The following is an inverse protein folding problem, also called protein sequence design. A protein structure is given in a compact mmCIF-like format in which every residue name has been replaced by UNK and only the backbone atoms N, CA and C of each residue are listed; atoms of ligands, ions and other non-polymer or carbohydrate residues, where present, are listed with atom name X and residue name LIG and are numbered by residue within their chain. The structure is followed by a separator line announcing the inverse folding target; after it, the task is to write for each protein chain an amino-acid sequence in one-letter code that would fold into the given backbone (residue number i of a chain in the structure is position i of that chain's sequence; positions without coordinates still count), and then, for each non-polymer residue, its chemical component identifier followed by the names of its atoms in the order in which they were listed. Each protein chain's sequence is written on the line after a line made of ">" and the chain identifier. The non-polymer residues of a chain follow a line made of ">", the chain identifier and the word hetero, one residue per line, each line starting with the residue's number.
data_IF_036478093391
#
_entry.id   IF_036478093391
#
_cell.length_a   1.000
_cell.length_b   1.000
_cell.length_c   1.000
_cell.angle_alpha   90.00
_cell.angle_beta   90.00
_cell.angle_gamma   90.00
#
_symmetry.space_group_name_H-M   'P 1'
#
loop_
_entity.id
_entity.type
_entity.pdbx_description
1 polymer ?
#
# COMPACT_ATOMS: atom_id res chain seq x y z
N UNK A 1 23.54 3.67 -11.08
CA UNK A 1 22.15 3.81 -11.26
C UNK A 1 21.91 5.29 -10.41
N UNK A 2 20.90 5.78 -11.42
CA UNK A 2 20.36 7.10 -10.62
C UNK A 2 19.32 6.70 -9.54
N UNK A 3 19.24 7.94 -8.44
CA UNK A 3 18.17 7.61 -7.74
C UNK A 3 17.12 7.98 -8.00
N UNK A 4 15.95 6.81 -7.25
CA UNK A 4 14.49 7.17 -7.71
C UNK A 4 14.03 8.17 -6.43
N UNK A 5 13.03 8.99 -6.97
CA UNK A 5 11.97 9.73 -5.79
C UNK A 5 11.07 9.62 -5.93
N UNK A 6 10.65 9.17 -4.69
CA UNK A 6 9.00 9.40 -4.23
C UNK A 6 8.64 10.39 -3.95
N UNK A 7 7.46 10.96 -4.28
CA UNK A 7 6.65 11.77 -3.94
C UNK A 7 5.79 11.37 -2.90
N UNK A 8 5.54 11.47 -1.57
CA UNK A 8 4.34 11.05 -0.77
C UNK A 8 4.36 11.39 0.79
N UNK A 9 3.45 10.97 1.65
CA UNK A 9 3.09 11.83 2.88
C UNK A 9 3.39 10.65 3.53
N UNK A 10 3.96 10.40 4.36
CA UNK A 10 3.84 9.60 5.82
C UNK A 10 2.46 9.03 5.91
N UNK A 11 2.61 7.52 6.49
CA UNK A 11 1.25 6.76 6.94
C UNK A 11 0.45 6.62 5.78
N UNK A 12 0.87 7.18 3.88
CA UNK A 12 0.35 6.85 2.78
C UNK A 12 0.85 5.09 2.64
N UNK A 13 -0.36 4.44 2.78
CA UNK A 13 -0.20 2.59 2.31
C UNK A 13 0.07 2.62 0.72
N UNK A 14 0.13 3.47 -0.16
CA UNK A 14 -0.10 3.53 -1.87
C UNK A 14 2.05 4.12 -1.62
N UNK A 15 2.00 5.04 -1.07
CA UNK A 15 3.61 5.19 -0.32
C UNK A 15 4.43 4.26 -0.24
N UNK A 16 3.84 3.80 0.95
CA UNK A 16 4.76 2.87 1.78
C UNK A 16 4.72 1.31 0.88
N UNK A 17 3.98 1.34 -0.05
CA UNK A 17 3.96 -0.07 -1.14
C UNK A 17 5.02 0.24 -2.48
N UNK A 18 5.07 1.43 -2.66
CA UNK A 18 6.08 1.91 -3.73
C UNK A 18 7.85 2.09 -2.99
N UNK A 19 7.86 2.29 -1.78
CA UNK A 19 8.98 2.63 -0.61
C UNK A 19 9.46 0.90 -0.42
N UNK A 20 8.71 0.63 0.03
CA UNK A 20 8.62 -1.10 0.35
C UNK A 20 9.49 -1.48 -0.79
N UNK A 21 8.58 -1.91 -1.82
CA UNK A 21 8.98 -2.24 -3.08
C UNK A 21 10.63 -1.97 -3.68
N UNK A 22 10.91 -0.76 -3.68
CA UNK A 22 12.34 -0.09 -3.75
C UNK A 22 13.34 -0.91 -2.45
N UNK A 23 13.31 -0.87 -1.29
CA UNK A 23 13.62 -1.61 -0.28
C UNK A 23 14.25 -3.38 -0.75
N UNK A 24 12.56 -3.71 -1.23
CA UNK A 24 12.46 -5.71 -1.82
C UNK A 24 14.26 -5.33 -2.95
N UNK A 25 13.89 -4.43 -3.42
CA UNK A 25 14.71 -4.48 -4.78
C UNK A 25 16.09 -3.61 -4.85
N UNK A 26 16.51 -3.50 -3.28
CA UNK A 26 17.72 -3.07 -3.15
C UNK A 26 18.10 -0.84 -3.89
N UNK A 27 16.82 -0.93 -4.19
CA UNK A 27 17.35 -0.22 -4.99
C UNK A 27 17.36 1.72 -3.83
N UNK A 28 18.16 2.80 -4.37
CA UNK A 28 18.49 3.69 -3.85
C UNK A 28 16.96 4.92 -3.92
N UNK A 29 16.36 4.72 -3.26
CA UNK A 29 15.77 6.18 -2.85
C UNK A 29 16.07 7.63 -2.14
N UNK A 30 15.15 8.59 -2.50
CA UNK A 30 14.85 9.61 -1.52
C UNK A 30 13.51 9.92 -1.77
N UNK A 31 13.12 10.20 -0.22
CA UNK A 31 11.33 11.00 -0.56
C UNK A 31 12.06 12.37 -0.65
N UNK A 32 10.64 12.43 -1.37
CA UNK A 32 10.57 14.09 -1.26
C UNK A 32 8.99 14.52 -1.16
N UNK A 33 9.16 14.64 0.10
CA UNK A 33 7.63 14.97 1.20
C UNK A 33 6.79 15.63 0.33
N UNK A 34 5.56 15.23 0.51
CA UNK A 34 4.46 16.42 0.44
C UNK A 34 3.29 16.73 1.41
N UNK A 35 3.59 17.55 1.80
CA UNK A 35 2.19 18.26 3.03
C UNK A 35 1.22 18.16 2.78
N UNK A 36 0.59 17.42 3.55
CA UNK A 36 -1.21 17.09 3.94
C UNK A 36 -1.49 18.47 3.15
N UNK A 37 -2.84 19.01 2.56
CA UNK A 37 -3.27 20.19 2.39
C UNK A 37 -3.08 20.90 1.43
N UNK A 38 -1.61 20.20 0.44
CA UNK A 38 -1.10 20.53 -0.49
C UNK A 38 -1.22 19.92 -2.10
N UNK A 39 -2.31 18.75 -1.63
CA UNK A 39 -2.33 17.60 -2.96
C UNK A 39 -3.47 18.53 -4.36
N UNK A 40 -3.93 19.87 -3.56
CA UNK A 40 -4.30 20.06 -5.10
C UNK A 40 -3.95 21.87 -5.45
N UNK A 41 -1.96 22.26 -4.91
CA UNK A 41 -1.34 23.11 -5.45
C UNK A 41 -1.76 23.05 -6.86
N UNK A 42 -1.23 24.21 -7.59
CA UNK A 42 -0.50 23.82 -8.84
C UNK A 42 0.58 22.99 -8.97
N UNK A 43 1.71 23.08 -8.36
CA UNK A 43 2.59 22.30 -8.28
C UNK A 43 2.89 20.99 -7.95
N UNK A 44 1.78 20.35 -7.03
CA UNK A 44 1.16 19.01 -7.03
C UNK A 44 0.55 18.37 -8.16
N UNK A 45 -0.19 19.19 -8.84
CA UNK A 45 -0.88 18.76 -9.75
C UNK A 45 -0.40 18.77 -10.94
N UNK A 46 0.79 19.52 -11.43
CA UNK A 46 1.73 19.13 -12.98
C UNK A 46 2.45 17.98 -12.29
N UNK A 47 2.72 17.40 -10.82
CA UNK A 47 3.19 15.82 -11.07
C UNK A 47 1.60 14.87 -11.29
N UNK A 48 0.89 15.29 -10.68
CA UNK A 48 -0.10 14.44 -10.56
C UNK A 48 -1.36 14.49 -10.54
N UNK A 49 -2.12 14.57 -11.97
CA UNK A 49 -3.55 15.56 -12.32
C UNK A 49 -4.60 15.45 -11.12
N UNK A 50 -4.95 14.13 -10.83
CA UNK A 50 -6.15 14.03 -9.97
C UNK A 50 -5.69 14.04 -8.29
N UNK A 51 -4.48 15.07 -8.21
CA UNK A 51 -4.05 15.09 -7.08
C UNK A 51 -3.68 13.89 -5.56
N UNK A 52 -3.49 13.21 -5.91
CA UNK A 52 -3.24 11.85 -5.38
C UNK A 52 -1.46 11.53 -5.15
N UNK A 53 -0.80 10.91 -4.49
CA UNK A 53 0.39 9.88 -3.81
C UNK A 53 0.20 8.41 -4.13
N UNK A 54 0.96 8.31 -4.47
CA UNK A 54 2.69 8.73 -4.40
C UNK A 54 2.49 9.13 -6.11
N UNK A 55 3.87 9.83 -6.38
CA UNK A 55 4.28 10.04 -7.61
C UNK A 55 5.50 9.32 -7.68
N UNK A 56 6.08 8.20 -8.60
CA UNK A 56 7.61 8.62 -9.08
C UNK A 56 8.57 9.11 -10.29
N UNK A 57 9.33 9.61 -9.56
CA UNK A 57 10.21 10.26 -10.83
C UNK A 57 11.50 9.75 -11.10
N UNK A 58 11.94 9.06 -11.82
CA UNK A 58 13.45 8.59 -12.49
C UNK A 58 13.82 9.04 -13.58
N UNK A 59 15.42 9.61 -13.60
CA UNK A 59 15.60 10.15 -15.19
C UNK A 59 14.80 11.22 -15.52
N UNK A 60 13.88 12.13 -14.91
CA UNK A 60 13.20 12.40 -15.85
C UNK A 60 11.88 12.39 -15.95
N UNK A 61 11.81 11.49 -16.04
CA UNK A 61 10.04 10.17 -16.06
C UNK A 61 9.51 10.28 -15.25
N UNK A 62 8.48 11.07 -15.15
CA UNK A 62 7.11 11.28 -13.78
C UNK A 62 6.40 9.69 -14.11
N UNK A 63 6.27 9.03 -13.01
CA UNK A 63 4.75 8.32 -13.23
C UNK A 63 3.78 8.00 -12.20
N UNK A 64 2.75 7.84 -11.75
CA UNK A 64 2.12 7.84 -11.17
C UNK A 64 0.89 6.47 -11.03
N UNK A 65 -0.02 6.76 -10.15
CA UNK A 65 -0.67 5.09 -10.14
C UNK A 65 0.12 4.27 -9.57
N UNK A 66 -0.45 3.67 -8.49
CA UNK A 66 0.97 2.52 -7.64
C UNK A 66 1.35 1.21 -8.35
N UNK A 67 -0.13 0.55 -8.96
CA UNK A 67 0.42 -0.38 -9.63
C UNK A 67 1.31 -0.46 -11.19
N UNK A 68 1.23 1.10 -11.50
CA UNK A 68 1.81 1.08 -12.90
C UNK A 68 3.53 1.40 -12.21
N UNK A 69 3.49 2.00 -11.11
CA UNK A 69 4.78 2.48 -10.21
C UNK A 69 5.65 1.25 -9.88
N UNK A 70 5.09 0.15 -9.12
CA UNK A 70 5.20 -0.84 -8.58
C UNK A 70 5.73 -1.86 -10.00
N UNK A 71 4.83 -2.21 -11.16
CA UNK A 71 5.47 -2.87 -12.39
C UNK A 71 6.59 -1.93 -13.00
N UNK A 72 6.80 -1.00 -13.37
CA UNK A 72 7.97 -0.27 -13.62
C UNK A 72 9.05 -0.29 -12.99
N UNK A 73 8.87 -0.60 -11.51
CA UNK A 73 10.08 -0.74 -11.03
C UNK A 73 10.66 -1.80 -10.72
N UNK A 74 10.05 -3.20 -10.85
CA UNK A 74 9.70 -4.46 -11.21
C UNK A 74 10.68 -4.91 -12.76
N UNK A 75 10.36 -4.26 -13.32
CA UNK A 75 11.16 -4.15 -15.12
C UNK A 75 12.53 -3.50 -15.17
N UNK A 76 12.17 -2.70 -14.86
CA UNK A 76 14.18 -1.41 -14.08
C UNK A 76 14.72 -1.98 -13.49
N UNK A 77 14.28 -2.57 -12.50
CA UNK A 77 15.06 -3.19 -11.71
C UNK A 77 15.16 -4.57 -11.47
N UNK A 78 15.17 -5.71 -12.53
CA UNK A 78 14.74 -6.90 -12.69
C UNK A 78 15.12 -7.75 -11.61
N UNK A 79 16.04 -7.32 -10.96
CA UNK A 79 16.60 -8.30 -9.39
C UNK A 79 15.78 -7.98 -8.37
N UNK A 80 15.27 -8.86 -6.96
CA UNK A 80 14.81 -10.29 -7.33
C UNK A 80 13.73 -9.94 -8.21
N UNK A 81 13.11 -10.83 -9.24
CA UNK A 81 11.70 -10.78 -9.41
C UNK A 81 10.16 -10.47 -8.76
N UNK A 82 9.70 -9.65 -8.94
CA UNK A 82 8.28 -9.44 -8.19
C UNK A 82 7.37 -9.95 -9.06
N UNK A 83 7.32 -10.24 -10.61
CA UNK A 83 5.81 -10.80 -11.08
C UNK A 83 6.51 -12.03 -11.41
N UNK A 84 5.19 -13.26 -11.22
CA UNK A 84 5.64 -14.47 -11.43
C UNK A 84 5.57 -14.97 -13.09
N UNK A 85 6.80 -15.75 -13.54
CA UNK A 85 7.04 -15.93 -14.70
C UNK A 85 5.87 -16.99 -15.02
N UNK A 86 4.97 -17.54 -13.96
CA UNK A 86 3.91 -18.38 -14.75
C UNK A 86 2.87 -17.35 -14.58
N UNK A 87 2.24 -17.57 -16.21
CA UNK A 87 1.27 -16.45 -16.62
C UNK A 87 -0.18 -16.73 -15.62
N UNK A 88 -0.53 -17.75 -15.15
CA UNK A 88 -1.59 -17.66 -13.83
C UNK A 88 -1.45 -17.33 -12.66
N UNK A 89 -0.17 -17.43 -12.35
CA UNK A 89 0.25 -16.76 -10.97
C UNK A 89 0.47 -15.13 -11.42
N UNK A 90 0.80 -14.69 -12.38
CA UNK A 90 0.96 -13.34 -12.59
C UNK A 90 -0.62 -12.55 -13.17
N UNK A 91 -1.54 -13.50 -13.31
CA UNK A 91 -3.10 -12.83 -13.78
C UNK A 91 -3.31 -12.89 -12.13
N UNK A 92 -3.18 -13.99 -11.45
CA UNK A 92 -3.38 -13.87 -9.78
C UNK A 92 -3.00 -12.61 -9.26
N UNK A 93 -1.91 -12.65 -9.09
CA UNK A 93 -1.45 -11.25 -8.74
C UNK A 93 -2.01 -9.83 -9.09
N UNK A 94 -2.24 -9.92 -11.09
CA UNK A 94 -2.80 -8.31 -11.08
C UNK A 94 -4.15 -8.46 -10.43
N UNK A 95 -4.83 -9.53 -9.99
CA UNK A 95 -6.38 -9.74 -9.44
C UNK A 95 -6.04 -9.39 -8.12
N UNK A 96 -5.42 -9.41 -7.61
CA UNK A 96 -5.38 -9.36 -5.63
C UNK A 96 -4.80 -7.74 -5.68
N UNK A 97 -3.80 -7.24 -6.71
CA UNK A 97 -3.65 -5.70 -6.93
C UNK A 97 -4.69 -4.90 -7.14
N UNK A 98 -5.71 -5.73 -8.37
CA UNK A 98 -7.26 -4.69 -8.58
C UNK A 98 -8.47 -4.72 -7.59
N UNK A 99 -8.12 -5.79 -6.91
CA UNK A 99 -8.71 -6.13 -5.45
C UNK A 99 -8.65 -5.18 -4.56
N UNK A 100 -7.11 -5.02 -4.32
CA UNK A 100 -6.97 -4.20 -3.32
C UNK A 100 -7.15 -2.78 -3.63
N UNK A 101 -7.36 -2.25 -4.70
CA UNK A 101 -7.40 -0.53 -5.15
C UNK A 101 -8.96 -0.52 -5.16
N UNK A 102 -9.92 -1.72 -5.58
CA UNK A 102 -11.35 -0.94 -6.29
C UNK A 102 -12.39 -1.69 -5.15
N UNK A 103 -12.19 -2.92 -4.06
CA UNK A 103 -12.64 -3.30 -2.85
C UNK A 103 -12.00 -3.33 -1.84
N UNK A 104 -11.14 -3.40 -1.80
CA UNK A 104 -10.44 -3.26 -0.24
C UNK A 104 -10.61 -1.41 0.04
N UNK A 105 -9.26 -0.55 -0.89
CA UNK A 105 -8.97 0.47 -0.46
C UNK A 105 -10.55 1.51 -0.57
N UNK A 106 -10.85 1.54 -2.13
CA UNK A 106 -12.33 2.07 -2.25
C UNK A 106 -13.50 1.78 -1.74
N UNK A 107 -13.56 0.56 -1.73
CA UNK A 107 -15.03 0.05 -0.90
C UNK A 107 -15.15 0.81 0.31
N UNK A 108 -14.12 -0.07 1.20
CA UNK A 108 -14.03 0.16 2.82
C UNK A 108 -12.75 1.20 3.37
N UNK A 109 -11.48 0.49 2.62
CA UNK A 109 -10.53 1.47 3.32
C UNK A 109 -10.24 2.98 3.53
N UNK A 110 -10.69 3.48 3.01
CA UNK A 110 -10.53 4.85 2.76
C UNK A 110 -11.82 5.53 3.28
N UNK A 111 -12.53 4.65 3.74
CA UNK A 111 -13.78 4.81 5.18
C UNK A 111 -13.20 4.67 6.25
N UNK A 112 -13.23 3.64 6.83
CA UNK A 112 -12.41 2.84 7.97
C UNK A 112 -11.08 3.59 8.35
N UNK A 113 -10.14 3.50 7.30
CA UNK A 113 -9.00 3.71 7.94
C UNK A 113 -9.06 5.62 8.24
N UNK A 114 -9.70 6.31 7.26
CA UNK A 114 -9.67 8.20 7.46
C UNK A 114 -10.61 7.85 8.55
N UNK A 115 -11.35 7.50 9.00
CA UNK A 115 -12.36 7.69 10.27
C UNK A 115 -11.19 7.10 11.50
N UNK A 116 -11.51 6.08 11.20
CA UNK A 116 -9.97 5.56 12.85
C UNK A 116 -8.95 6.18 12.62
N UNK A 117 -8.17 6.21 11.70
CA UNK A 117 -6.89 6.27 12.12
C UNK A 117 -6.59 7.73 11.15
N UNK A 118 -6.29 8.29 9.91
CA UNK A 118 -6.33 9.24 9.38
C UNK A 118 -7.00 10.72 10.07
N UNK A 119 -7.95 10.29 10.07
CA UNK A 119 -8.89 11.86 10.89
C UNK A 119 -8.62 12.22 11.78
N UNK A 120 -8.65 11.44 12.92
CA UNK A 120 -8.34 11.57 14.91
C UNK A 120 -6.94 11.99 14.85
N UNK A 121 -5.98 11.55 13.91
CA UNK A 121 -4.46 11.41 13.91
C UNK A 121 -4.01 13.04 13.13
N UNK A 122 -4.18 13.34 12.08
CA UNK A 122 -3.68 14.17 11.97
C UNK A 122 -4.82 15.38 11.28
N UNK A 123 -6.12 15.56 11.87
CA UNK A 123 -7.16 16.37 11.95
C UNK A 123 -7.87 16.58 13.08
N UNK A 124 -7.65 15.92 14.08
CA UNK A 124 -8.59 15.60 15.56
C UNK A 124 -9.71 15.26 15.28
N UNK A 125 -10.27 15.24 14.03
CA UNK A 125 -12.11 15.08 14.17
C UNK A 125 -12.01 13.46 14.45
N UNK A 126 -13.36 13.96 15.02
CA UNK A 126 -14.26 12.61 15.63
C UNK A 126 -14.44 11.74 14.69
N UNK A 127 -14.80 10.25 14.91
CA UNK A 127 -15.11 9.24 13.69
C UNK A 127 -16.41 9.00 13.60
N UNK A 128 -16.99 9.04 12.30
CA UNK A 128 -18.23 8.95 11.97
C UNK A 128 -18.58 7.42 12.08
N UNK A 129 -19.14 7.03 13.21
CA UNK A 129 -19.43 5.61 13.44
C UNK A 129 -20.54 5.25 12.67
N UNK A 130 -21.60 5.97 11.71
CA UNK A 130 -22.57 5.48 10.55
C UNK A 130 -21.65 5.26 9.06
N UNK A 131 -20.95 5.89 9.22
CA UNK A 131 -20.12 5.70 8.05
C UNK A 131 -19.40 4.54 7.92
N UNK A 132 -18.69 4.27 9.44
CA UNK A 132 -17.98 2.95 9.01
C UNK A 132 -19.16 2.05 8.85
N UNK A 133 -20.08 1.65 10.24
CA UNK A 133 -21.14 0.63 9.88
C UNK A 133 -21.81 0.46 8.77
N UNK A 134 -21.54 1.20 7.73
CA UNK A 134 -22.03 1.63 6.38
C UNK A 134 -20.76 0.80 5.85
N UNK A 135 -19.93 1.01 5.83
CA UNK A 135 -18.87 0.28 4.93
C UNK A 135 -18.29 -0.98 5.24
N UNK A 136 -18.63 -1.51 6.54
CA UNK A 136 -18.58 -2.84 7.21
C UNK A 136 -18.69 -4.45 6.08
N UNK A 137 -20.19 -4.20 5.45
CA UNK A 137 -20.54 -5.09 4.54
C UNK A 137 -19.43 -5.48 3.55
N UNK A 138 -19.04 -4.44 2.92
CA UNK A 138 -18.00 -4.54 2.08
C UNK A 138 -16.54 -4.84 2.48
N UNK A 139 -16.37 -4.66 3.40
CA UNK A 139 -15.37 -4.84 4.63
C UNK A 139 -14.92 -6.31 4.18
N UNK A 140 -16.18 -7.07 4.95
CA UNK A 140 -16.37 -8.30 5.31
C UNK A 140 -16.14 -9.18 3.87
N UNK A 141 -16.61 -8.69 2.96
CA UNK A 141 -16.95 -9.81 1.80
C UNK A 141 -15.23 -9.67 1.06
N UNK A 142 -14.86 -8.31 1.35
CA UNK A 142 -13.50 -8.39 0.70
C UNK A 142 -12.36 -9.19 1.72
N UNK A 143 -12.47 -9.01 3.00
CA UNK A 143 -11.53 -9.87 3.73
C UNK A 143 -11.65 -11.42 3.47
N UNK A 144 -13.04 -11.63 3.50
CA UNK A 144 -13.01 -13.06 3.30
C UNK A 144 -13.11 -13.71 1.16
N UNK A 145 -13.04 -12.57 0.97
CA UNK A 145 -12.55 -13.18 -0.44
C UNK A 145 -10.93 -12.75 -0.61
N UNK A 146 -9.68 -12.17 0.48
CA UNK A 146 -8.72 -11.89 0.22
C UNK A 146 -7.70 -13.55 1.29
N UNK A 147 -9.11 -13.86 2.11
CA UNK A 147 -8.22 -15.33 2.85
C UNK A 147 -8.36 -16.46 2.17
N UNK A 148 -9.92 -16.20 0.97
CA UNK A 148 -9.91 -17.58 -0.13
C UNK A 148 -8.61 -16.48 -1.56
N UNK A 149 -8.48 -15.92 -1.68
CA UNK A 149 -7.44 -15.81 -2.89
C UNK A 149 -6.11 -15.99 -2.81
N UNK A 150 -5.88 -16.02 -1.17
CA UNK A 150 -4.08 -16.63 -0.52
C UNK A 150 -4.57 -17.83 -0.07
N UNK A 151 -5.73 -18.37 0.18
CA UNK A 151 -5.69 -19.85 0.38
C UNK A 151 -4.57 -20.20 1.29
N UNK A 152 -3.73 -21.28 1.13
CA UNK A 152 -2.71 -22.69 1.67
C UNK A 152 -1.49 -21.85 1.43
N UNK A 153 -1.34 -20.95 0.55
CA UNK A 153 -0.29 -20.11 -0.10
C UNK A 153 0.66 -19.85 0.80
N UNK A 154 1.97 -18.99 0.83
CA UNK A 154 2.76 -18.16 1.75
C UNK A 154 2.59 -17.03 1.16
N UNK A 155 2.28 -16.40 -0.34
CA UNK A 155 1.89 -15.41 -0.69
C UNK A 155 0.85 -15.63 -1.82
N UNK A 156 0.17 -14.13 -2.25
CA UNK A 156 -0.50 -13.96 -3.12
C UNK A 156 -0.74 -14.60 -4.24
N UNK A 157 0.46 -14.88 -4.52
CA UNK A 157 0.35 -14.84 -6.46
C UNK A 157 1.32 -16.46 -6.29
N UNK A 158 1.49 -17.52 -4.92
CA UNK A 158 2.06 -18.50 -5.08
C UNK A 158 3.06 -18.59 -3.45
N UNK A 159 4.61 -19.36 -4.15
CA UNK A 159 5.41 -19.80 -3.43
C UNK A 159 6.10 -18.84 -3.06
N UNK A 160 5.92 -17.52 -3.47
CA UNK A 160 7.64 -16.34 -3.82
C UNK A 160 6.71 -15.38 -3.66
N UNK A 161 7.52 -13.85 -2.60
CA UNK A 161 7.05 -12.29 -3.13
C UNK A 161 6.49 -12.49 -4.01
N UNK A 162 5.32 -11.36 -4.26
CA UNK A 162 4.95 -10.69 -5.46
C UNK A 162 4.91 -9.10 -5.23
N UNK A 163 4.71 -8.19 -6.70
CA UNK A 163 4.10 -7.25 -6.28
C UNK A 163 2.22 -7.00 -5.79
N UNK A 164 1.87 -7.99 -5.38
CA UNK A 164 0.49 -8.53 -5.06
C UNK A 164 0.45 -8.10 -3.50
N UNK A 165 1.96 -9.14 -2.78
CA UNK A 165 1.83 -8.68 -1.13
C UNK A 165 2.50 -7.41 -0.82
N UNK A 166 3.53 -6.74 -1.77
CA UNK A 166 3.64 -5.44 -1.64
C UNK A 166 2.62 -4.20 -1.38
N UNK A 167 1.62 -4.60 -2.20
CA UNK A 167 0.64 -3.36 -3.04
C UNK A 167 -0.36 -3.66 -2.00
N UNK A 168 -0.96 -4.80 -0.44
CA UNK A 168 -1.94 -5.00 -0.12
C UNK A 168 -1.18 -4.85 1.23
N UNK A 169 -0.24 -5.53 1.49
CA UNK A 169 0.59 -5.43 3.01
C UNK A 169 0.33 -3.90 3.59
N UNK A 170 0.41 -3.03 2.71
CA UNK A 170 0.55 -1.78 3.63
C UNK A 170 -1.11 -1.32 4.19
N UNK A 171 -2.03 -2.16 3.24
CA UNK A 171 -3.43 -1.40 3.07
C UNK A 171 -3.54 -2.45 4.43
N UNK A 172 -3.59 -3.98 4.72
CA UNK A 172 -3.73 -4.74 5.70
C UNK A 172 -3.36 -3.85 7.36
N UNK A 173 -1.58 -3.67 7.15
CA UNK A 173 -1.51 -3.41 7.97
C UNK A 173 -2.08 -1.87 9.27
N UNK A 174 -2.17 -1.49 7.71
CA UNK A 174 -3.28 -0.33 8.18
C UNK A 174 -4.39 -0.70 9.20
N UNK A 175 -5.30 -1.60 8.81
CA UNK A 175 -6.58 -2.10 9.18
C UNK A 175 -6.07 -2.74 10.48
N UNK A 176 -4.70 -3.05 11.23
CA UNK A 176 -4.61 -3.16 12.46
C UNK A 176 -4.82 -2.51 13.46
N UNK A 177 -4.68 -1.19 13.37
CA UNK A 177 -4.63 0.05 13.57
C UNK A 177 -6.09 0.51 14.27
N UNK A 178 -7.00 -0.53 13.74
CA UNK A 178 -8.90 -0.17 14.07
C UNK A 178 -8.98 -1.21 14.65
N UNK A 179 -9.98 -0.77 15.36
CA UNK A 179 -11.22 -1.57 16.35
C UNK A 179 -11.51 -2.88 15.49
N UNK A 180 -12.02 -2.87 14.22
CA UNK A 180 -12.40 -3.51 13.13
C UNK A 180 -12.16 -4.63 12.61
N UNK A 181 -10.47 -4.74 13.24
CA UNK A 181 -9.53 -5.95 12.67
C UNK A 181 -9.69 -6.69 13.67
N UNK A 182 -10.60 -6.82 14.88
CA UNK A 182 -10.77 -8.12 15.42
C UNK A 182 -12.02 -9.01 14.60
N UNK A 183 -13.25 -8.22 13.99
CA UNK A 183 -13.96 -8.61 12.97
C UNK A 183 -13.80 -9.05 11.91
N UNK A 184 -13.05 -8.43 11.05
CA UNK A 184 -12.01 -8.66 9.83
C UNK A 184 -11.38 -9.46 9.61
N UNK A 185 -10.28 -8.96 10.41
CA UNK A 185 -8.81 -10.08 9.65
C UNK A 185 -9.18 -11.36 10.81
N UNK A 186 -9.07 -10.57 12.08
CA UNK A 186 -8.84 -12.04 13.47
C UNK A 186 -9.81 -13.55 12.45
N UNK A 187 -10.79 -13.26 12.10
CA UNK A 187 -11.49 -14.46 12.07
C UNK A 187 -10.70 -15.65 10.83
N UNK A 188 -9.52 -14.55 9.96
CA UNK A 188 -8.74 -15.31 8.60
C UNK A 188 -7.85 -15.83 9.52
N UNK A 189 -7.06 -17.35 10.01
CA UNK A 189 -5.93 -17.18 10.67
C UNK A 189 -4.87 -17.54 9.36
N UNK A 190 -5.22 -17.46 8.09
CA UNK A 190 -4.14 -17.59 6.73
C UNK A 190 -3.91 -16.27 6.55
N UNK A 191 -4.78 -15.23 6.68
CA UNK A 191 -4.49 -13.46 6.41
C UNK A 191 -3.46 -13.13 7.86
N UNK A 192 -3.91 -13.35 8.85
CA UNK A 192 -2.68 -12.86 10.17
C UNK A 192 -1.42 -13.78 10.24
N UNK A 193 -1.35 -15.09 9.98
CA UNK A 193 0.26 -15.69 9.64
C UNK A 193 0.80 -14.68 8.43
N UNK A 194 0.17 -14.39 7.23
CA UNK A 194 0.87 -13.79 6.18
C UNK A 194 1.17 -12.60 6.39
N UNK A 195 0.19 -11.75 7.07
CA UNK A 195 0.33 -10.39 7.48
C UNK A 195 1.56 -10.07 8.33
N UNK A 196 1.57 -11.30 9.68
CA UNK A 196 2.87 -11.39 10.43
C UNK A 196 4.06 -11.54 10.04
N UNK A 197 4.01 -12.48 8.88
CA UNK A 197 5.62 -12.72 7.94
C UNK A 197 5.92 -11.51 7.10
N UNK A 198 4.78 -11.19 6.54
CA UNK A 198 5.31 -9.40 5.90
C UNK A 198 5.78 -8.47 6.77
N UNK A 199 5.39 -8.00 7.58
CA UNK A 199 5.41 -7.24 8.91
C UNK A 199 6.72 -7.24 9.23
N UNK A 200 7.60 -9.03 9.74
CA UNK A 200 8.57 -8.99 9.91
C UNK A 200 10.18 -8.82 8.75
N UNK A 201 9.40 -8.59 7.59
CA UNK A 201 10.20 -8.06 6.28
C UNK A 201 11.03 -6.80 6.30
N UNK A 202 12.41 -7.32 6.39
CA UNK A 202 12.85 -5.78 6.64
C UNK A 202 12.59 -4.27 5.88
N UNK A 203 11.84 -4.85 4.43
CA UNK A 203 11.71 -3.70 3.97
C UNK A 203 10.34 -2.84 4.39
N UNK A 204 9.74 -3.85 5.24
CA UNK A 204 8.47 -2.90 5.84
C UNK A 204 8.50 -2.28 7.36
N UNK A 205 9.74 -2.98 7.89
CA UNK A 205 10.34 -2.63 8.69
C UNK A 205 10.99 -1.15 8.89
N UNK A 206 11.67 -0.85 7.74
CA UNK A 206 12.12 0.86 6.78
C UNK A 206 11.46 1.51 6.62
N UNK A 207 9.79 0.94 6.21
CA UNK A 207 9.12 1.99 5.57
C UNK A 207 7.66 2.24 6.38
N UNK A 208 7.69 2.17 7.96
CA UNK A 208 7.19 2.23 8.71
C UNK A 208 6.29 3.65 8.94
N UNK A 209 4.97 4.23 9.38
CA UNK A 209 4.96 5.49 8.87
C UNK A 209 6.37 6.50 9.66
N UNK A 210 6.64 6.29 11.01
CA UNK A 210 7.43 7.10 12.06
C UNK A 210 8.79 7.44 10.87
N UNK A 211 9.10 5.92 10.26
CA UNK A 211 10.24 6.30 9.41
C UNK A 211 10.32 7.05 8.46
N UNK A 212 9.15 6.77 7.95
CA UNK A 212 8.85 7.62 6.47
C UNK A 212 8.85 9.34 7.31
N UNK A 213 8.06 9.59 8.72
CA UNK A 213 7.97 10.97 9.02
C UNK A 213 9.65 11.21 9.05
N UNK A 214 10.56 10.14 9.91
CA UNK A 214 11.63 11.10 10.14
C UNK A 214 12.38 10.59 8.63
N UNK A 215 12.43 10.28 7.55
CA UNK A 215 12.81 10.70 6.30
C UNK A 215 12.22 12.04 5.98
N UNK A 216 11.32 12.60 5.93
CA UNK A 216 10.22 13.48 5.63
C UNK A 216 11.05 14.63 6.41
N UNK A 217 11.00 14.90 7.54
CA UNK A 217 11.98 15.46 8.61
C UNK A 217 13.60 16.53 7.63
N UNK A 218 13.86 14.93 7.23
CA UNK A 218 15.90 14.74 6.60
C UNK A 218 15.79 15.39 5.38
N UNK A 219 14.56 15.76 5.01
CA UNK A 219 14.51 15.74 3.38
C UNK A 219 14.55 17.51 3.11
#
# INVERSE_FOLDING_TARGET
>A
MSDFIVHSIPGSPFGRAVMATLEEKGARYRLAPVMPGTLKSPVHLALHPFGRIPVLEHDGFGLYETQAILRYLDRVVPEPPLTPADPRRAARMDQVVNVCDWYLFQGCGSVIGFQRVVGPKLMGLKPDEAAIEAAMPRARAVFAELSRLLGEEPFFAGDALSLADLHIMPQLDFFTLTPEWAELGTPYPNLVDWLTRMQARPSFAATTWERVADMAKAA
#
